data_IF_526248440352
#
_entry.id   IF_526248440352
#
_cell.length_a   1.000
_cell.length_b   1.000
_cell.length_c   1.000
_cell.angle_alpha   90.00
_cell.angle_beta   90.00
_cell.angle_gamma   90.00
#
_symmetry.space_group_name_H-M   'P 1'
#
loop_
_entity.id
_entity.type
_entity.pdbx_description
1 polymer ?
#
# COMPACT_ATOMS: atom_id res chain seq x y z
N UNK A 1 62.50 55.09 39.64
CA UNK A 1 62.08 53.52 39.50
C UNK A 1 60.35 54.15 39.56
N UNK A 2 59.86 53.86 38.07
CA UNK A 2 58.38 54.24 37.78
C UNK A 2 57.99 52.89 37.27
N UNK A 3 56.86 52.71 38.09
CA UNK A 3 56.28 51.24 38.14
C UNK A 3 55.32 51.60 37.00
N UNK A 4 55.63 50.47 36.03
CA UNK A 4 54.37 50.66 34.74
C UNK A 4 53.22 49.80 35.28
N UNK A 5 52.24 50.22 35.15
CA UNK A 5 50.83 49.77 35.40
C UNK A 5 50.71 48.31 34.61
N UNK A 6 50.17 47.32 35.28
CA UNK A 6 49.39 45.96 35.19
C UNK A 6 48.62 46.02 33.80
N UNK A 7 48.56 45.57 32.62
CA UNK A 7 47.31 45.36 31.81
C UNK A 7 46.19 44.83 32.33
N UNK A 8 46.11 43.98 33.55
CA UNK A 8 44.81 43.50 34.21
C UNK A 8 44.23 44.86 34.50
N UNK A 9 43.90 45.57 34.48
CA UNK A 9 43.44 47.17 35.27
C UNK A 9 42.50 47.81 34.14
N UNK A 10 43.56 47.62 32.76
CA UNK A 10 42.23 48.16 31.89
C UNK A 10 40.74 47.64 31.37
N UNK A 11 41.24 46.49 31.47
CA UNK A 11 39.86 45.32 31.15
C UNK A 11 38.58 46.12 32.09
N UNK A 12 38.70 46.73 33.78
CA UNK A 12 37.48 47.47 34.41
C UNK A 12 36.77 48.40 33.95
N UNK A 13 36.83 49.18 33.19
CA UNK A 13 36.20 50.37 33.07
C UNK A 13 35.20 50.53 32.38
N UNK A 14 34.23 49.28 31.97
CA UNK A 14 33.35 49.74 31.15
C UNK A 14 32.44 49.97 32.12
N UNK A 15 31.60 51.34 32.13
CA UNK A 15 30.60 51.17 33.26
C UNK A 15 29.24 50.64 33.30
N UNK A 16 29.85 50.30 34.74
CA UNK A 16 28.29 49.02 34.45
C UNK A 16 27.19 49.50 34.35
N UNK A 17 26.97 51.03 34.07
CA UNK A 17 25.26 51.32 33.39
C UNK A 17 25.24 50.82 32.15
N UNK A 18 26.57 51.38 31.44
CA UNK A 18 25.95 51.08 29.94
C UNK A 18 26.11 49.49 29.62
N UNK A 19 27.13 48.84 30.31
CA UNK A 19 26.47 47.75 30.31
C UNK A 19 25.35 46.71 30.48
N UNK A 20 24.42 46.89 31.49
CA UNK A 20 23.41 46.63 32.23
C UNK A 20 22.70 47.03 31.40
N UNK A 21 22.90 48.67 30.63
CA UNK A 21 21.63 48.85 30.00
C UNK A 21 21.84 48.80 28.48
N UNK A 22 23.03 47.83 27.55
CA UNK A 22 23.12 46.97 26.53
C UNK A 22 22.57 45.49 26.81
N UNK A 23 22.68 44.87 28.21
CA UNK A 23 22.35 43.98 28.09
C UNK A 23 20.49 43.26 28.73
N UNK A 24 20.13 45.00 29.04
CA UNK A 24 18.34 44.81 29.22
C UNK A 24 17.91 44.99 27.92
N UNK A 25 18.61 46.08 26.63
CA UNK A 25 18.41 46.23 25.24
C UNK A 25 18.66 44.79 24.57
N UNK A 26 19.44 43.62 24.78
CA UNK A 26 19.55 42.68 24.27
C UNK A 26 18.59 41.44 24.54
N UNK A 27 17.98 42.08 26.35
CA UNK A 27 17.36 41.17 26.81
C UNK A 27 15.68 41.14 26.49
N UNK A 28 15.37 42.78 26.42
CA UNK A 28 14.34 42.67 25.53
C UNK A 28 13.90 43.06 24.12
N UNK A 29 15.32 42.63 23.09
CA UNK A 29 14.63 42.20 22.08
C UNK A 29 14.47 40.85 22.14
N UNK A 30 15.44 40.24 22.87
CA UNK A 30 15.00 38.39 22.75
C UNK A 30 13.56 37.70 23.18
N UNK A 31 13.23 38.33 24.26
CA UNK A 31 11.91 38.38 24.61
C UNK A 31 10.61 38.83 23.53
N UNK A 32 10.97 40.17 22.97
CA UNK A 32 10.10 40.08 21.70
C UNK A 32 9.83 39.39 20.70
N UNK A 33 11.44 38.16 20.20
CA UNK A 33 11.29 37.50 19.46
C UNK A 33 10.77 36.26 20.01
N UNK A 34 11.16 35.89 20.92
CA UNK A 34 10.27 34.84 21.96
C UNK A 34 8.75 34.82 21.81
N UNK A 35 8.10 36.10 22.15
CA UNK A 35 6.95 36.47 22.36
C UNK A 35 6.13 36.45 20.98
N UNK A 36 7.07 36.87 20.10
CA UNK A 36 6.03 36.89 18.67
C UNK A 36 6.37 35.20 17.72
N UNK A 37 7.79 34.46 18.52
CA UNK A 37 7.33 32.87 18.14
C UNK A 37 6.21 32.31 18.93
N UNK A 38 6.16 32.56 20.30
CA UNK A 38 4.87 32.33 20.93
C UNK A 38 3.13 32.51 20.20
N UNK A 39 3.16 33.97 19.93
CA UNK A 39 1.82 34.26 19.20
C UNK A 39 1.93 33.33 17.89
N UNK A 40 2.71 33.13 17.30
CA UNK A 40 3.21 32.22 15.68
C UNK A 40 2.39 31.22 16.28
N UNK A 41 2.96 30.46 17.08
CA UNK A 41 2.55 28.74 17.26
C UNK A 41 1.29 29.04 18.13
N UNK A 42 0.73 29.95 18.66
CA UNK A 42 -0.68 29.75 18.84
C UNK A 42 -1.15 29.59 17.76
N UNK A 43 -0.96 30.93 16.79
CA UNK A 43 -1.69 30.75 15.34
C UNK A 43 -1.67 29.76 14.95
N UNK A 44 -0.64 28.87 14.46
CA UNK A 44 -0.84 28.01 13.92
C UNK A 44 -1.38 26.89 14.25
N UNK A 45 -1.37 26.59 15.94
CA UNK A 45 -1.53 25.00 16.89
C UNK A 45 -3.83 25.50 16.95
N UNK A 46 -4.14 26.89 17.13
CA UNK A 46 -5.37 26.60 17.10
C UNK A 46 -5.74 27.50 16.23
N UNK A 47 -6.14 28.29 15.18
CA UNK A 47 -6.38 28.55 13.83
C UNK A 47 -5.94 27.83 12.68
N UNK A 48 -4.83 27.36 12.59
CA UNK A 48 -4.59 26.84 11.66
C UNK A 48 -4.27 25.40 11.65
N UNK A 49 -4.68 24.90 12.80
CA UNK A 49 -4.42 23.34 13.08
C UNK A 49 -5.06 22.23 12.39
N UNK A 50 -6.36 22.67 12.11
CA UNK A 50 -7.66 21.70 11.00
C UNK A 50 -6.73 21.68 9.86
N UNK A 51 -7.08 22.98 9.11
CA UNK A 51 -6.40 22.80 8.13
C UNK A 51 -4.73 21.72 7.73
N UNK A 52 -3.90 22.05 8.51
CA UNK A 52 -2.55 21.04 8.56
C UNK A 52 -2.77 19.89 9.06
N UNK A 53 -3.82 19.86 9.88
CA UNK A 53 -4.52 17.95 10.21
C UNK A 53 -4.81 17.66 8.76
N UNK A 54 -5.92 18.03 8.16
CA UNK A 54 -6.63 17.36 6.94
C UNK A 54 -5.07 16.94 5.75
N UNK A 55 -4.36 18.09 5.83
CA UNK A 55 -3.29 18.08 4.74
C UNK A 55 -2.49 17.09 5.00
N UNK A 56 -1.94 16.93 6.38
CA UNK A 56 -1.16 16.01 6.87
C UNK A 56 -2.09 14.54 7.12
N UNK A 57 -3.30 14.59 7.02
CA UNK A 57 -3.79 13.56 6.33
C UNK A 57 -3.92 12.53 5.41
N UNK A 58 -4.27 13.87 4.35
CA UNK A 58 -4.40 13.32 3.09
C UNK A 58 -3.03 13.45 1.94
N UNK A 59 -1.60 13.20 3.02
CA UNK A 59 -0.61 12.64 2.83
C UNK A 59 0.39 11.50 3.16
N UNK A 60 -0.68 11.23 4.54
CA UNK A 60 -0.31 9.80 5.77
C UNK A 60 -1.52 8.62 4.80
N UNK A 61 -3.10 8.73 4.54
CA UNK A 61 -3.82 8.16 4.26
C UNK A 61 -2.98 7.53 2.52
N UNK A 62 -3.01 6.14 2.37
CA UNK A 62 -2.89 5.70 1.22
C UNK A 62 -4.19 5.15 0.84
N UNK A 63 -4.73 5.32 -0.09
CA UNK A 63 -6.37 4.29 -0.81
C UNK A 63 -6.09 3.15 -0.86
N UNK A 64 -5.80 1.69 -0.50
CA UNK A 64 -5.80 0.57 -0.91
C UNK A 64 -7.27 0.22 -1.55
N UNK A 65 -7.59 0.17 -2.56
CA UNK A 65 -8.71 -0.70 -3.20
C UNK A 65 -8.71 -1.98 -3.23
N UNK A 66 -9.89 -2.44 -2.52
CA UNK A 66 -9.69 -3.82 -2.24
C UNK A 66 -11.55 -4.61 -3.15
N UNK A 67 -10.36 -5.02 -4.20
CA UNK A 67 -11.45 -5.91 -5.10
C UNK A 67 -12.92 -6.59 -4.04
N UNK A 68 -14.03 -6.01 -5.13
CA UNK A 68 -15.23 -7.07 -4.68
C UNK A 68 -14.98 -8.64 -5.07
N UNK A 69 -16.06 -9.39 -4.56
CA UNK A 69 -15.49 -10.53 -4.93
C UNK A 69 -16.85 -10.73 -6.05
N UNK A 70 -16.37 -11.35 -7.60
CA UNK A 70 -17.66 -11.18 -8.69
C UNK A 70 -18.63 -12.20 -8.48
N UNK A 71 -19.98 -11.32 -8.63
CA UNK A 71 -21.45 -12.29 -8.32
C UNK A 71 -21.23 -13.84 -8.76
N UNK A 72 -21.97 -14.78 -7.99
CA UNK A 72 -22.25 -16.10 -8.39
C UNK A 72 -23.39 -16.34 -9.90
N UNK A 73 -22.94 -16.89 -10.61
CA UNK A 73 -24.11 -17.73 -11.44
C UNK A 73 -24.85 -18.89 -11.34
N UNK A 74 -25.91 -19.07 -11.00
CA UNK A 74 -26.77 -20.24 -10.96
C UNK A 74 -27.51 -21.16 -12.31
N UNK A 75 -27.77 -21.70 -12.17
CA UNK A 75 -28.72 -21.99 -13.15
C UNK A 75 -30.21 -21.88 -12.44
N UNK A 76 -31.36 -22.54 -13.57
CA UNK A 76 -32.82 -22.04 -12.71
C UNK A 76 -32.96 -23.28 -11.34
N UNK A 77 -32.46 -24.29 -11.54
CA UNK A 77 -32.92 -25.71 -11.00
C UNK A 77 -31.86 -25.36 -9.46
N UNK A 78 -30.78 -24.17 -9.53
CA UNK A 78 -30.04 -23.68 -8.36
C UNK A 78 -28.49 -24.84 -8.81
N UNK A 79 -28.05 -24.78 -9.74
CA UNK A 79 -27.09 -25.74 -10.18
C UNK A 79 -25.88 -24.47 -10.06
N UNK A 80 -24.78 -24.47 -9.24
CA UNK A 80 -23.71 -23.27 -9.81
C UNK A 80 -22.80 -23.65 -11.18
N UNK A 81 -22.58 -22.44 -11.67
CA UNK A 81 -22.12 -22.66 -13.28
C UNK A 81 -20.99 -21.53 -13.03
N UNK A 82 -20.94 -20.80 -12.60
CA UNK A 82 -19.93 -19.66 -11.93
C UNK A 82 -19.99 -19.36 -11.08
N UNK A 83 -18.36 -19.26 -10.38
CA UNK A 83 -18.05 -18.64 -9.10
C UNK A 83 -16.83 -18.22 -8.78
N UNK A 84 -16.22 -17.78 -7.75
CA UNK A 84 -14.92 -16.87 -7.92
C UNK A 84 -13.70 -18.47 -7.03
N UNK A 85 -13.38 -18.07 -7.06
CA UNK A 85 -12.24 -19.09 -6.21
C UNK A 85 -10.66 -18.44 -6.19
N UNK A 86 -10.67 -17.93 -4.51
CA UNK A 86 -9.55 -17.54 -4.39
C UNK A 86 -8.07 -18.13 -4.59
N UNK A 87 -7.16 -17.13 -5.34
CA UNK A 87 -6.10 -17.49 -5.99
C UNK A 87 -4.94 -15.91 -4.94
N UNK A 88 -3.82 -16.31 -5.31
CA UNK A 88 -2.53 -14.98 -4.69
C UNK A 88 -1.74 -14.68 -5.97
N UNK A 89 -1.42 -13.23 -5.94
CA UNK A 89 -0.55 -13.13 -6.99
C UNK A 89 0.82 -12.53 -6.45
N UNK A 90 1.85 -13.04 -6.84
CA UNK A 90 3.24 -13.02 -6.51
C UNK A 90 3.82 -11.56 -7.09
N UNK A 91 4.06 -11.08 -6.05
CA UNK A 91 5.36 -9.03 -6.44
C UNK A 91 6.53 -9.75 -5.54
N UNK A 92 7.23 -9.06 -5.98
CA UNK A 92 8.71 -8.48 -5.35
C UNK A 92 8.92 -7.00 -5.57
N UNK A 93 9.21 -6.39 -4.60
CA UNK A 93 10.21 -4.91 -4.25
C UNK A 93 11.26 -5.45 -4.67
N UNK A 94 12.53 -5.51 -6.06
CA UNK A 94 13.90 -5.32 -5.81
C UNK A 94 14.68 -4.36 -4.46
N UNK A 95 14.07 -3.52 -4.46
CA UNK A 95 14.40 -2.16 -3.44
C UNK A 95 14.68 -2.82 -2.08
N UNK A 96 13.56 -3.47 -1.33
CA UNK A 96 13.58 -3.86 -0.12
C UNK A 96 14.30 -5.32 -0.08
N UNK A 97 14.66 -5.80 -0.97
CA UNK A 97 15.39 -7.24 -1.07
C UNK A 97 16.70 -7.27 -0.01
N UNK A 98 17.37 -7.68 0.48
CA UNK A 98 18.91 -7.59 0.85
C UNK A 98 19.87 -8.11 -0.17
N UNK A 99 20.79 -7.35 -1.10
CA UNK A 99 21.81 -7.61 -2.03
C UNK A 99 22.42 -8.67 -1.86
N UNK A 100 22.72 -9.22 -0.53
CA UNK A 100 23.20 -10.66 -0.34
C UNK A 100 22.88 -12.02 -0.85
N UNK A 101 20.83 -11.63 -0.75
CA UNK A 101 19.70 -12.71 -0.67
C UNK A 101 19.61 -12.65 -2.21
N UNK A 102 19.60 -12.03 -3.23
CA UNK A 102 19.06 -11.68 -4.32
C UNK A 102 19.44 -13.49 -5.25
N UNK A 103 20.31 -13.86 -4.98
CA UNK A 103 21.08 -14.76 -5.90
C UNK A 103 20.12 -16.25 -5.17
N UNK A 104 20.00 -16.16 -3.87
CA UNK A 104 19.40 -17.46 -3.42
C UNK A 104 17.62 -17.06 -3.70
N UNK A 105 17.47 -16.03 -3.37
CA UNK A 105 15.47 -15.49 -3.64
C UNK A 105 15.64 -16.17 -5.47
N UNK A 106 16.42 -15.81 -5.92
CA UNK A 106 16.17 -16.03 -7.73
C UNK A 106 16.23 -17.33 -7.82
N UNK A 107 16.91 -18.34 -7.21
CA UNK A 107 17.20 -19.99 -7.75
C UNK A 107 16.07 -20.29 -6.53
N UNK A 108 15.96 -20.11 -5.65
CA UNK A 108 14.67 -20.65 -4.69
C UNK A 108 13.12 -20.63 -5.40
N UNK A 109 12.72 -18.96 -5.56
CA UNK A 109 11.77 -18.82 -6.03
C UNK A 109 11.86 -19.40 -7.80
N UNK A 110 12.48 -19.38 -8.22
CA UNK A 110 12.48 -19.78 -10.00
C UNK A 110 12.03 -21.33 -10.05
N UNK A 111 12.75 -22.42 -8.61
CA UNK A 111 12.26 -23.14 -8.30
C UNK A 111 10.72 -24.08 -8.11
N UNK A 112 10.51 -22.85 -6.52
CA UNK A 112 8.69 -22.97 -6.81
C UNK A 112 8.01 -22.61 -7.33
N UNK A 113 8.09 -21.62 -8.46
CA UNK A 113 7.28 -20.77 -9.21
C UNK A 113 7.30 -21.34 -10.51
N UNK A 114 8.43 -22.45 -10.71
CA UNK A 114 8.64 -22.88 -12.19
C UNK A 114 9.11 -21.96 -13.37
N UNK A 115 9.87 -20.81 -12.71
CA UNK A 115 10.13 -19.81 -13.59
C UNK A 115 11.83 -19.90 -13.85
N UNK A 116 12.69 -19.04 -15.08
CA UNK A 116 13.96 -18.86 -15.32
C UNK A 116 14.27 -18.20 -14.39
N UNK A 117 15.38 -18.67 -13.65
CA UNK A 117 16.51 -18.09 -12.53
C UNK A 117 17.32 -16.32 -13.17
N UNK A 118 17.66 -16.97 -14.10
CA UNK A 118 18.14 -15.52 -15.10
C UNK A 118 17.16 -14.47 -15.13
N UNK A 119 15.83 -14.86 -16.07
CA UNK A 119 15.38 -13.97 -15.64
C UNK A 119 14.81 -13.02 -14.54
N UNK A 120 14.66 -14.35 -13.36
CA UNK A 120 13.98 -13.25 -11.76
C UNK A 120 15.46 -12.80 -11.60
N UNK A 121 16.85 -13.08 -11.69
CA UNK A 121 17.99 -12.61 -11.11
C UNK A 121 17.98 -11.39 -12.09
N UNK A 122 17.55 -11.23 -13.49
CA UNK A 122 17.35 -9.76 -14.35
C UNK A 122 16.62 -8.38 -13.82
N UNK A 123 15.88 -9.45 -13.37
CA UNK A 123 14.31 -8.58 -12.60
C UNK A 123 14.64 -8.31 -11.05
N UNK A 124 15.58 -8.74 -10.24
CA UNK A 124 15.92 -8.59 -8.78
C UNK A 124 17.14 -7.67 -9.04
N UNK A 125 17.90 -7.58 -10.04
CA UNK A 125 18.98 -6.76 -10.55
C UNK A 125 18.79 -5.07 -10.56
N UNK A 126 17.46 -5.05 -11.05
CA UNK A 126 16.74 -3.34 -11.32
C UNK A 126 16.22 -3.07 -9.94
N UNK A 127 16.79 -2.58 -8.80
CA UNK A 127 16.37 -1.65 -7.85
C UNK A 127 16.17 -0.68 -8.09
N UNK A 128 15.73 -0.15 -9.13
CA UNK A 128 14.52 0.73 -9.06
C UNK A 128 13.27 0.53 -9.08
N UNK A 129 12.81 -0.74 -9.31
CA UNK A 129 11.70 -0.71 -9.48
C UNK A 129 11.21 -1.14 -8.03
N UNK A 130 10.25 -0.66 -7.57
CA UNK A 130 9.43 -0.78 -6.18
C UNK A 130 8.45 -2.29 -6.55
N UNK A 131 7.94 -3.11 -7.48
CA UNK A 131 6.91 -3.48 -7.63
C UNK A 131 7.28 -4.41 -9.28
N UNK A 132 7.46 -5.73 -9.22
CA UNK A 132 7.84 -6.55 -10.23
C UNK A 132 7.08 -7.98 -9.93
N UNK A 133 5.90 -8.02 -10.75
CA UNK A 133 5.16 -9.14 -11.46
C UNK A 133 6.27 -10.66 -11.35
N UNK A 134 6.12 -11.56 -10.24
CA UNK A 134 6.53 -13.05 -10.68
C UNK A 134 5.90 -13.69 -10.93
N UNK A 135 4.36 -13.92 -10.91
CA UNK A 135 3.34 -14.80 -10.96
C UNK A 135 1.74 -14.62 -10.39
N UNK A 136 1.21 -14.48 -11.73
CA UNK A 136 -0.12 -14.08 -11.60
C UNK A 136 -1.09 -15.18 -11.09
N UNK A 137 -2.38 -15.35 -10.18
CA UNK A 137 -3.18 -16.70 -9.99
C UNK A 137 -2.64 -17.97 -9.58
N UNK A 138 -1.40 -17.70 -8.53
CA UNK A 138 -0.99 -19.06 -8.02
C UNK A 138 -1.95 -19.71 -7.04
N UNK A 139 -2.18 -20.71 -7.09
CA UNK A 139 -2.72 -21.95 -5.78
C UNK A 139 -2.27 -21.07 -4.75
N UNK A 140 -2.74 -21.78 -3.81
CA UNK A 140 -2.81 -21.40 -2.27
C UNK A 140 -1.21 -22.02 -1.71
N UNK A 141 -1.44 -23.70 -1.89
CA UNK A 141 0.08 -24.44 -1.57
C UNK A 141 1.28 -23.84 -2.26
N UNK A 142 1.12 -23.22 -3.56
CA UNK A 142 2.55 -22.46 -4.16
C UNK A 142 2.60 -21.20 -3.52
N UNK A 143 1.48 -20.37 -2.99
CA UNK A 143 1.95 -19.23 -2.23
C UNK A 143 2.34 -19.62 -0.69
N UNK A 144 1.78 -20.38 0.09
CA UNK A 144 2.37 -21.01 1.24
C UNK A 144 3.69 -21.74 1.39
N UNK A 145 4.36 -22.46 0.13
CA UNK A 145 5.66 -22.47 -0.39
C UNK A 145 6.41 -21.23 -0.27
N UNK A 146 5.90 -20.30 -1.06
CA UNK A 146 7.05 -19.30 -1.24
C UNK A 146 6.59 -18.32 0.06
N UNK A 147 5.93 -18.07 1.05
CA UNK A 147 6.22 -17.99 2.39
C UNK A 147 7.09 -18.74 3.23
N UNK A 148 6.49 -20.19 3.23
CA UNK A 148 7.82 -20.68 3.99
C UNK A 148 9.12 -20.59 3.23
N UNK A 149 9.24 -20.37 2.13
CA UNK A 149 11.25 -19.97 1.97
C UNK A 149 11.12 -18.58 2.24
N UNK A 150 10.36 -17.72 2.01
CA UNK A 150 11.06 -16.19 2.43
C UNK A 150 11.43 -16.23 3.97
N UNK A 151 10.09 -16.55 4.95
CA UNK A 151 10.46 -16.85 6.41
C UNK A 151 11.53 -17.39 6.50
N UNK A 152 11.85 -18.74 5.85
CA UNK A 152 12.94 -19.55 6.05
C UNK A 152 14.72 -18.69 5.74
N UNK A 153 14.18 -18.17 4.99
CA UNK A 153 15.64 -17.47 4.45
C UNK A 153 15.88 -16.22 4.96
N UNK A 154 14.87 -15.42 5.09
CA UNK A 154 15.06 -14.30 5.61
C UNK A 154 15.01 -13.20 4.98
N UNK A 155 13.78 -13.51 3.56
CA UNK A 155 14.02 -12.69 2.81
C UNK A 155 12.42 -11.72 2.66
N UNK A 156 13.06 -10.15 2.80
CA UNK A 156 12.18 -9.20 3.05
C UNK A 156 11.82 -8.79 0.93
N UNK A 157 10.92 -8.12 1.18
CA UNK A 157 10.26 -8.02 -0.37
C UNK A 157 9.70 -8.54 -1.24
N UNK A 158 8.88 -9.64 -1.10
CA UNK A 158 8.21 -10.78 -1.73
C UNK A 158 6.59 -9.84 -1.12
N UNK A 159 5.93 -10.03 -1.84
CA UNK A 159 4.26 -9.64 -1.95
C UNK A 159 3.75 -10.65 -2.14
N UNK A 160 2.91 -11.07 -0.98
CA UNK A 160 1.99 -12.33 -1.74
C UNK A 160 0.52 -11.52 -1.67
N UNK A 161 -0.03 -11.18 -2.86
CA UNK A 161 -1.37 -10.47 -2.56
C UNK A 161 -2.39 -12.17 -2.77
N UNK A 162 -3.78 -11.28 -1.76
CA UNK A 162 -4.82 -11.88 -2.89
C UNK A 162 -5.55 -11.48 -3.80
N UNK A 163 -5.81 -12.50 -4.56
CA UNK A 163 -6.32 -12.39 -5.70
C UNK A 163 -7.39 -13.51 -5.91
N UNK A 164 -8.63 -13.21 -7.02
CA UNK A 164 -9.97 -14.10 -7.34
C UNK A 164 -9.81 -14.44 -8.83
N UNK A 165 -9.84 -15.58 -8.96
CA UNK A 165 -10.24 -16.29 -10.50
C UNK A 165 -11.30 -16.39 -10.59
N UNK A 166 -11.69 -16.91 -11.97
CA UNK A 166 -13.14 -17.48 -12.25
C UNK A 166 -13.20 -18.83 -12.25
N UNK A 167 -13.80 -19.37 -11.31
CA UNK A 167 -14.21 -20.66 -12.28
C UNK A 167 -15.68 -21.29 -12.35
N UNK A 168 -14.99 -22.31 -12.97
CA UNK A 168 -16.68 -22.86 -13.50
C UNK A 168 -16.32 -24.35 -13.48
N UNK A 169 -17.12 -24.76 -12.32
CA UNK A 169 -17.34 -26.21 -12.34
C UNK A 169 -17.52 -26.60 -13.09
N UNK A 170 -18.52 -26.97 -14.24
CA UNK A 170 -19.07 -27.65 -15.14
C UNK A 170 -18.44 -27.61 -16.44
N UNK A 171 -17.12 -27.48 -16.25
CA UNK A 171 -16.21 -27.36 -17.15
C UNK A 171 -16.31 -26.47 -18.60
N UNK A 172 -16.83 -27.44 -19.56
CA UNK A 172 -16.52 -27.14 -20.91
C UNK A 172 -18.41 -26.80 -21.17
N UNK A 173 -19.26 -27.36 -20.51
CA UNK A 173 -20.17 -27.00 -20.63
C UNK A 173 -21.12 -25.56 -20.50
N UNK A 174 -21.85 -25.05 -21.52
CA UNK A 174 -22.34 -24.01 -21.45
C UNK A 174 -21.15 -23.11 -21.27
N UNK A 175 -20.56 -23.45 -22.07
CA UNK A 175 -19.14 -22.07 -22.40
C UNK A 175 -18.95 -20.64 -23.11
N UNK A 176 -19.81 -21.53 -24.43
CA UNK A 176 -20.23 -20.38 -25.17
C UNK A 176 -21.45 -19.92 -25.10
N UNK A 177 -21.82 -19.93 -24.01
CA UNK A 177 -23.66 -19.39 -23.54
C UNK A 177 -22.76 -18.25 -22.11
N UNK A 178 -22.23 -18.79 -21.11
CA UNK A 178 -21.49 -18.38 -19.94
C UNK A 178 -20.37 -17.06 -20.58
N UNK A 179 -19.57 -17.77 -21.29
CA UNK A 179 -18.58 -16.73 -21.78
C UNK A 179 -17.52 -16.65 -20.95
N UNK A 180 -16.32 -16.42 -20.74
CA UNK A 180 -15.41 -15.71 -19.86
C UNK A 180 -14.84 -14.88 -19.50
N UNK A 181 -14.28 -14.70 -18.22
CA UNK A 181 -13.70 -13.14 -17.62
C UNK A 181 -12.34 -13.15 -17.96
N UNK A 182 -11.82 -11.55 -18.26
CA UNK A 182 -10.09 -11.34 -18.31
C UNK A 182 -9.69 -11.52 -17.20
N UNK A 183 -8.00 -11.25 -17.00
CA UNK A 183 -7.50 -11.19 -15.96
C UNK A 183 -8.03 -10.30 -15.00
N UNK A 184 -8.62 -8.80 -14.97
CA UNK A 184 -8.96 -8.33 -13.77
C UNK A 184 -10.73 -8.28 -13.46
N UNK A 185 -11.01 -10.20 -14.32
CA UNK A 185 -12.31 -10.67 -13.71
C UNK A 185 -13.42 -9.55 -14.53
N UNK A 186 -13.29 -8.80 -15.27
CA UNK A 186 -14.12 -7.94 -16.05
C UNK A 186 -14.80 -9.05 -17.43
N UNK A 187 -16.25 -9.33 -17.72
CA UNK A 187 -16.83 -10.07 -18.48
C UNK A 187 -16.27 -9.56 -20.09
N UNK A 188 -16.10 -10.69 -20.88
CA UNK A 188 -15.39 -10.35 -22.35
C UNK A 188 -16.33 -11.23 -23.35
N UNK A 189 -17.09 -12.30 -22.52
CA UNK A 189 -18.02 -12.88 -23.49
C UNK A 189 -19.12 -13.31 -23.45
N UNK A 190 -20.28 -13.56 -23.79
CA UNK A 190 -21.68 -14.69 -23.22
C UNK A 190 -22.35 -13.53 -22.42
N UNK A 191 -22.80 -14.17 -21.13
CA UNK A 191 -23.03 -13.99 -20.06
C UNK A 191 -22.93 -13.17 -19.18
N UNK A 192 -21.00 -13.45 -18.99
CA UNK A 192 -20.32 -12.73 -18.32
C UNK A 192 -20.43 -11.50 -18.82
N UNK A 193 -20.22 -11.15 -19.88
CA UNK A 193 -20.36 -9.77 -20.76
C UNK A 193 -21.85 -9.09 -20.11
N UNK A 194 -22.65 -9.66 -20.49
CA UNK A 194 -24.05 -9.07 -20.85
C UNK A 194 -24.17 -8.64 -19.54
N UNK A 195 -24.23 -9.17 -18.42
CA UNK A 195 -24.33 -9.01 -16.71
C UNK A 195 -23.27 -8.31 -15.76
N UNK A 196 -22.03 -8.05 -16.84
CA UNK A 196 -20.78 -7.30 -16.28
C UNK A 196 -21.09 -6.38 -14.69
N UNK A 197 -21.83 -5.47 -15.31
CA UNK A 197 -22.48 -4.33 -14.26
C UNK A 197 -22.99 -4.92 -13.21
N UNK A 198 -24.01 -5.65 -13.35
CA UNK A 198 -24.34 -6.00 -12.01
C UNK A 198 -22.87 -7.63 -11.26
N UNK A 199 -22.66 -8.38 -12.12
CA UNK A 199 -21.87 -9.24 -11.41
C UNK A 199 -20.56 -8.25 -10.74
N UNK A 200 -20.05 -7.40 -11.47
CA UNK A 200 -18.70 -7.16 -10.70
C UNK A 200 -18.50 -6.82 -9.60
N UNK A 201 -19.40 -6.17 -8.99
CA UNK A 201 -19.78 -5.39 -7.08
C UNK A 201 -19.45 -4.28 -7.09
N UNK A 202 -19.12 -4.03 -6.20
CA UNK A 202 -18.58 -2.46 -5.59
C UNK A 202 -17.26 -2.82 -4.70
N UNK A 203 -15.91 -2.16 -5.48
CA UNK A 203 -14.72 -1.97 -4.66
C UNK A 203 -14.82 -1.42 -2.99
N UNK A 204 -14.35 -2.49 -2.37
CA UNK A 204 -14.16 -1.54 -1.07
C UNK A 204 -12.83 -0.99 -1.24
N UNK A 205 -12.73 0.09 0.01
CA UNK A 205 -11.21 1.27 0.21
C UNK A 205 -11.10 0.92 1.30
N UNK A 206 -9.76 0.54 1.98
CA UNK A 206 -9.19 0.18 3.35
C UNK A 206 -8.10 1.76 3.05
N UNK A 207 -8.25 2.47 4.35
CA UNK A 207 -7.58 3.36 4.43
C UNK A 207 -6.43 3.14 5.24
N UNK A 208 -5.04 3.15 4.81
CA UNK A 208 -3.95 2.71 5.42
C UNK A 208 -3.55 4.24 5.82
N UNK A 209 -2.71 4.29 7.35
CA UNK A 209 -1.71 5.57 7.65
C UNK A 209 -0.09 5.25 6.95
N UNK A 210 0.53 5.40 6.16
CA UNK A 210 2.04 5.07 5.99
C UNK A 210 2.70 6.77 6.48
N UNK A 211 4.30 5.83 6.34
CA UNK A 211 5.12 6.72 6.90
C UNK A 211 5.76 7.09 5.27
N UNK A 212 6.49 8.60 5.63
CA UNK A 212 7.33 8.94 4.20
C UNK A 212 7.92 8.59 3.43
N UNK A 213 8.15 6.69 3.82
CA UNK A 213 9.18 6.01 3.77
C UNK A 213 8.01 5.10 3.13
N UNK A 214 6.62 4.78 3.24
CA UNK A 214 5.38 4.27 2.56
C UNK A 214 5.43 2.60 3.14
N UNK A 215 6.00 2.67 4.88
CA UNK A 215 5.70 1.84 5.81
C UNK A 215 4.16 1.57 6.72
N UNK A 216 3.42 0.98 6.42
CA UNK A 216 2.11 1.18 7.43
C UNK A 216 2.83 1.30 8.57
N UNK A 217 1.86 2.20 9.40
CA UNK A 217 1.85 2.72 10.80
C UNK A 217 0.88 1.99 11.85
N UNK A 218 1.33 1.06 12.89
CA UNK A 218 1.00 0.28 13.81
C UNK A 218 -0.74 1.20 14.51
N UNK A 219 -0.81 2.35 14.23
CA UNK A 219 -2.13 3.00 14.73
C UNK A 219 -2.96 4.07 13.87
N UNK A 220 -2.93 2.97 12.62
CA UNK A 220 -3.80 3.59 11.12
C UNK A 220 -5.04 3.63 11.64
N UNK A 221 -5.90 4.72 11.46
CA UNK A 221 -7.28 4.62 11.44
C UNK A 221 -7.85 3.89 10.23
N UNK A 222 -7.97 2.73 10.26
CA UNK A 222 -9.04 2.36 9.40
C UNK A 222 -10.39 2.67 8.95
N UNK A 223 -10.56 3.52 8.37
CA UNK A 223 -11.96 3.09 7.95
C UNK A 223 -12.38 1.98 6.96
N UNK A 224 -12.80 1.24 6.97
CA UNK A 224 -13.18 -0.20 6.26
C UNK A 224 -14.40 0.25 5.05
N UNK A 225 -14.24 0.38 4.25
CA UNK A 225 -15.42 0.80 3.61
C UNK A 225 -15.38 -1.10 3.22
N UNK A 226 -16.25 -2.08 3.37
CA UNK A 226 -16.19 -3.67 2.84
C UNK A 226 -16.72 -3.75 1.47
N UNK A 227 -16.07 -4.05 0.66
CA UNK A 227 -16.60 -4.50 -0.81
C UNK A 227 -17.78 -5.55 -0.65
N UNK A 228 -18.70 -4.89 -1.41
CA UNK A 228 -20.17 -5.36 -1.58
C UNK A 228 -19.54 -6.71 -2.78
N UNK A 229 -20.25 -7.54 -2.41
CA UNK A 229 -20.36 -8.96 -3.65
C UNK A 229 -21.04 -8.26 -4.38
N UNK A 230 -20.69 -8.55 -5.90
CA UNK A 230 -21.74 -8.55 -7.19
C UNK A 230 -23.52 -9.56 -6.95
N UNK A 231 -24.01 -8.86 -7.19
CA UNK A 231 -25.55 -9.61 -7.38
C UNK A 231 -25.60 -11.35 -7.97
N UNK A 232 -26.30 -11.95 -6.87
CA UNK A 232 -26.59 -13.38 -7.21
C UNK A 232 -27.24 -13.51 -9.16
N UNK A 233 -27.01 -14.05 -9.87
CA UNK A 233 -27.55 -13.94 -11.33
C UNK A 233 -27.97 -15.29 -11.04
N UNK A 234 -29.63 -15.54 -11.77
CA UNK A 234 -30.18 -16.75 -11.80
C UNK A 234 -30.46 -16.71 -13.49
N UNK A 235 -30.05 -17.69 -13.90
CA UNK A 235 -29.97 -17.60 -15.50
C UNK A 235 -31.23 -18.68 -15.54
N UNK A 236 -32.21 -18.70 -16.69
CA UNK A 236 -33.76 -19.89 -16.75
C UNK A 236 -32.80 -20.10 -18.14
N UNK A 237 -32.52 -21.16 -18.49
CA UNK A 237 -32.10 -22.09 -19.97
C UNK A 237 -33.25 -22.68 -19.61
N UNK A 238 -34.56 -22.31 -20.85
CA UNK A 238 -35.75 -23.14 -20.83
C UNK A 238 -34.38 -24.39 -22.01
N UNK A 239 -35.03 -25.47 -22.08
CA UNK A 239 -34.43 -26.25 -22.94
C UNK A 239 -35.37 -25.95 -24.09
N UNK A 240 -34.77 -26.14 -25.47
CA UNK A 240 -35.53 -26.09 -26.52
C UNK A 240 -36.72 -27.37 -26.64
N UNK A 241 -37.76 -26.99 -26.66
CA UNK A 241 -38.79 -27.84 -26.82
C UNK A 241 -38.11 -28.68 -27.92
N UNK A 242 -37.90 -29.71 -28.33
CA UNK A 242 -38.28 -30.19 -29.28
C UNK A 242 -39.27 -30.67 -29.90
N UNK A 243 -39.46 -30.57 -31.37
CA UNK A 243 -40.87 -30.90 -31.94
C UNK A 243 -40.82 -32.39 -31.95
#
# INVERSE_FOLDING_TARGET
MSESPKPADALRTLPERAFRARARLVAGVFCLVCCGLAVRLLFLQVLGGGWYTDRALGQQLRDTVVPADRGRIYSADGVLLAANSSCWTLRASPREMPEDKLALAAKGLAEILELNEGKLLEKFSDRRSNDCLLRYRVDRAMADAVRDFCEANDITGIRIDQDSKRWYPQGEFLASVLGFTNVDNAGVSGLELKYDDLLTGENGVVLTAVNAWGYTLEQSYETERFPTEGDLSLIHISEPTRP
#
